data_IF_257591661603
#
_entry.id   IF_257591661603
#
_cell.length_a   1.000
_cell.length_b   1.000
_cell.length_c   1.000
_cell.angle_alpha   90.00
_cell.angle_beta   90.00
_cell.angle_gamma   90.00
#
_symmetry.space_group_name_H-M   'P 1'
#
loop_
_entity.id
_entity.type
_entity.pdbx_description
1 polymer ?
#
# COMPACT_ATOMS: atom_id res chain seq x y z
N UNK A 1 30.76 -5.70 27.99
CA UNK A 1 30.40 -7.01 27.62
C UNK A 1 29.13 -7.57 28.80
N UNK A 2 27.80 -6.67 28.00
CA UNK A 2 26.91 -7.09 28.74
C UNK A 2 25.44 -5.92 27.87
N UNK A 3 25.26 -6.57 26.62
CA UNK A 3 24.03 -6.37 25.19
C UNK A 3 23.82 -7.10 24.82
N UNK A 4 23.74 -8.34 24.84
CA UNK A 4 23.82 -9.83 24.02
C UNK A 4 22.19 -11.05 24.58
N UNK A 5 21.51 -10.25 25.40
CA UNK A 5 19.99 -10.82 26.17
C UNK A 5 19.01 -10.34 25.50
N UNK A 6 18.69 -9.63 25.11
CA UNK A 6 17.44 -9.38 24.53
C UNK A 6 17.14 -9.52 22.55
N UNK A 7 18.03 -10.16 22.18
CA UNK A 7 17.79 -10.60 20.72
C UNK A 7 17.14 -12.14 20.40
N UNK A 8 17.42 -12.76 21.27
CA UNK A 8 16.62 -14.15 21.15
C UNK A 8 15.55 -14.66 22.46
N UNK A 9 14.21 -14.07 22.07
CA UNK A 9 13.13 -14.81 22.16
C UNK A 9 11.66 -14.28 21.58
N UNK A 10 11.64 -14.39 20.26
CA UNK A 10 10.63 -14.18 19.18
C UNK A 10 11.18 -15.89 17.93
N UNK A 11 11.85 -16.84 18.52
CA UNK A 11 11.59 -17.72 17.80
C UNK A 11 9.99 -18.69 18.17
N UNK A 12 9.01 -18.06 17.46
CA UNK A 12 7.83 -19.03 17.25
C UNK A 12 7.85 -19.47 16.07
N UNK A 13 9.12 -20.77 16.17
CA UNK A 13 8.24 -21.87 14.91
C UNK A 13 7.16 -21.45 13.87
N UNK A 14 8.22 -21.55 12.81
CA UNK A 14 8.03 -22.30 11.20
C UNK A 14 6.49 -22.42 10.66
N UNK A 15 5.51 -21.86 10.83
CA UNK A 15 4.32 -21.30 10.54
C UNK A 15 3.88 -20.33 9.52
N UNK A 16 4.69 -19.48 10.18
CA UNK A 16 4.53 -17.93 9.94
C UNK A 16 4.82 -17.46 8.72
N UNK A 17 5.15 -18.50 7.55
CA UNK A 17 5.85 -18.00 6.57
C UNK A 17 5.22 -17.13 5.27
N UNK A 18 4.08 -17.89 5.27
CA UNK A 18 2.67 -17.69 4.34
C UNK A 18 2.10 -16.34 4.68
N UNK A 19 1.82 -16.18 6.18
CA UNK A 19 1.27 -15.15 6.48
C UNK A 19 2.22 -13.68 6.24
N UNK A 20 3.32 -14.15 6.36
CA UNK A 20 4.19 -13.09 5.84
C UNK A 20 4.71 -12.83 4.90
N UNK A 21 4.58 -13.14 3.58
CA UNK A 21 4.20 -12.82 2.60
C UNK A 21 3.11 -11.87 2.15
N UNK A 22 1.87 -12.44 2.68
CA UNK A 22 0.37 -11.43 2.23
C UNK A 22 0.44 -10.51 3.19
N UNK A 23 1.49 -10.53 4.56
CA UNK A 23 1.57 -9.03 5.37
C UNK A 23 2.32 -8.02 5.07
N UNK A 24 3.75 -8.61 4.16
CA UNK A 24 4.66 -7.93 4.27
C UNK A 24 5.58 -7.98 2.90
N UNK A 25 4.47 -8.20 1.79
CA UNK A 25 5.09 -8.05 0.63
C UNK A 25 6.14 -9.73 0.22
N UNK A 26 6.60 -9.44 -0.67
CA UNK A 26 7.97 -10.41 -1.15
C UNK A 26 8.56 -10.43 0.00
N UNK A 27 9.10 -11.32 0.64
CA UNK A 27 10.16 -11.75 1.82
C UNK A 27 11.39 -11.28 1.01
N UNK A 28 12.42 -9.65 1.02
CA UNK A 28 13.73 -9.09 0.90
C UNK A 28 14.19 -10.17 1.84
N UNK A 29 14.61 -11.41 1.73
CA UNK A 29 15.60 -11.99 2.27
C UNK A 29 16.68 -12.25 1.45
N UNK A 30 17.87 -11.34 2.03
CA UNK A 30 19.16 -12.35 2.30
C UNK A 30 20.11 -11.29 0.87
N UNK A 31 19.62 -9.81 0.50
CA UNK A 31 20.03 -9.07 -0.36
C UNK A 31 21.82 -8.72 0.81
N UNK A 32 23.02 -9.13 0.27
CA UNK A 32 24.38 -9.18 1.40
C UNK A 32 24.30 -7.51 1.91
N UNK A 33 23.56 -6.40 1.05
CA UNK A 33 23.43 -4.81 1.54
C UNK A 33 23.16 -4.41 2.20
N UNK A 34 21.70 -4.96 2.42
CA UNK A 34 20.84 -5.25 3.80
C UNK A 34 21.61 -5.76 5.07
N UNK A 35 21.10 -4.29 5.99
CA UNK A 35 21.27 -4.74 7.60
C UNK A 35 19.84 -5.15 8.27
N UNK A 36 19.51 -6.35 7.91
CA UNK A 36 18.20 -6.83 8.88
C UNK A 36 17.02 -6.40 7.90
N UNK A 37 16.00 -5.98 8.13
CA UNK A 37 14.94 -5.60 7.49
C UNK A 37 15.31 -4.25 6.52
N UNK A 38 16.24 -3.34 7.26
CA UNK A 38 16.39 -1.96 6.79
C UNK A 38 17.67 -2.05 5.12
N UNK A 39 16.98 -1.31 3.90
CA UNK A 39 18.28 -0.89 3.11
C UNK A 39 18.46 0.17 3.21
N UNK A 40 20.34 0.47 3.15
CA UNK A 40 20.51 1.95 3.37
C UNK A 40 19.99 2.42 1.85
N UNK A 41 20.36 1.91 0.39
CA UNK A 41 19.92 2.91 -0.97
C UNK A 41 19.08 2.13 -1.46
N UNK A 42 17.16 1.94 -0.33
CA UNK A 42 16.12 1.64 -0.76
C UNK A 42 15.95 3.00 -2.06
N UNK A 43 15.62 2.14 -3.19
CA UNK A 43 14.93 3.13 -4.35
C UNK A 43 13.69 3.17 -4.30
N UNK A 44 12.88 3.89 -4.09
CA UNK A 44 11.42 4.39 -3.95
C UNK A 44 10.76 3.60 -5.32
N UNK A 45 11.36 3.85 -6.52
CA UNK A 45 10.91 3.76 -8.12
C UNK A 45 11.14 2.22 -8.13
N UNK A 46 11.91 1.11 -7.61
CA UNK A 46 11.71 -0.01 -7.63
C UNK A 46 10.58 -0.55 -6.94
N UNK A 47 10.71 0.23 -5.52
CA UNK A 47 9.41 -0.30 -5.12
C UNK A 47 8.03 -0.21 -5.40
N UNK A 48 8.23 1.24 -5.96
CA UNK A 48 6.49 1.28 -6.98
C UNK A 48 6.37 0.49 -8.04
N UNK A 49 7.46 0.07 -9.10
CA UNK A 49 7.46 -0.89 -9.80
C UNK A 49 6.65 -2.13 -9.18
N UNK A 50 7.18 -2.59 -8.60
CA UNK A 50 6.89 -3.98 -7.62
C UNK A 50 5.75 -3.98 -7.19
N UNK A 51 5.17 -2.49 -6.05
CA UNK A 51 4.17 -2.88 -5.96
C UNK A 51 2.83 -2.92 -7.10
N UNK A 52 2.79 -2.05 -8.25
CA UNK A 52 2.37 -2.08 -9.65
C UNK A 52 2.90 -3.11 -10.46
N UNK A 53 3.21 -3.90 -10.31
CA UNK A 53 3.74 -5.44 -10.76
C UNK A 53 2.68 -6.13 -10.15
N UNK A 54 2.51 -6.19 -8.66
CA UNK A 54 1.99 -7.50 -8.13
C UNK A 54 0.39 -7.15 -7.37
N UNK A 55 0.01 -5.46 -8.02
CA UNK A 55 -1.21 -5.62 -7.73
C UNK A 55 -2.07 -5.53 -8.65
N UNK A 56 -1.36 -5.39 -10.29
CA UNK A 56 -1.95 -5.29 -11.59
C UNK A 56 -3.13 -6.60 -11.53
N UNK A 57 -2.28 -7.51 -11.58
CA UNK A 57 -2.60 -9.15 -12.00
C UNK A 57 -3.65 -9.27 -11.27
N UNK A 58 -3.94 -8.85 -9.82
CA UNK A 58 -5.10 -9.30 -8.65
C UNK A 58 -6.32 -8.30 -9.32
N UNK A 59 -6.07 -6.62 -9.98
CA UNK A 59 -6.77 -6.13 -10.30
C UNK A 59 -7.54 -6.86 -11.78
N UNK A 60 -6.51 -7.37 -12.92
CA UNK A 60 -6.92 -8.41 -13.62
C UNK A 60 -7.90 -9.25 -13.38
N UNK A 61 -7.82 -10.22 -12.39
CA UNK A 61 -8.47 -11.19 -11.95
C UNK A 61 -9.75 -10.88 -11.59
N UNK A 62 -9.80 -9.73 -10.32
CA UNK A 62 -11.43 -9.37 -10.21
C UNK A 62 -12.39 -8.32 -11.04
N UNK A 63 -11.65 -7.71 -12.32
CA UNK A 63 -12.25 -6.46 -13.05
C UNK A 63 -12.55 -7.26 -14.48
N UNK A 64 -10.98 -8.47 -14.80
CA UNK A 64 -11.03 -8.32 -16.12
C UNK A 64 -10.02 -7.53 -16.55
N UNK A 65 -9.57 -6.16 -16.48
CA UNK A 65 -8.95 -5.20 -16.71
C UNK A 65 -8.27 -4.59 -15.81
N UNK A 66 -7.26 -3.69 -15.74
CA UNK A 66 -6.67 -2.81 -14.99
C UNK A 66 -5.47 -1.64 -16.08
N UNK A 67 -5.93 -0.83 -14.99
CA UNK A 67 -5.48 0.58 -15.58
C UNK A 67 -3.60 0.80 -15.64
N UNK A 68 -3.39 1.63 -16.72
CA UNK A 68 -1.63 1.80 -16.89
C UNK A 68 -1.16 2.57 -15.42
N UNK A 69 -0.11 2.78 -15.72
CA UNK A 69 0.46 3.80 -14.64
C UNK A 69 1.77 4.77 -15.09
N UNK A 70 1.95 5.72 -14.77
CA UNK A 70 3.01 6.42 -15.29
C UNK A 70 3.59 7.24 -13.51
N UNK A 71 5.01 6.50 -13.70
CA UNK A 71 5.67 6.96 -12.27
C UNK A 71 6.74 7.86 -13.01
N UNK A 72 6.50 9.25 -11.89
CA UNK A 72 7.51 10.36 -12.86
C UNK A 72 8.59 10.63 -11.38
N UNK A 73 9.70 11.55 -11.61
CA UNK A 73 10.71 11.44 -10.39
C UNK A 73 11.25 12.91 -10.62
N UNK A 74 11.23 13.31 -9.47
CA UNK A 74 12.04 14.85 -9.39
C UNK A 74 12.54 14.74 -8.56
N UNK A 75 13.82 14.80 -8.40
CA UNK A 75 14.92 15.55 -7.41
C UNK A 75 15.00 16.56 -7.57
N UNK A 76 14.44 17.55 -6.17
CA UNK A 76 14.86 18.69 -6.22
C UNK A 76 15.94 19.16 -5.51
N UNK A 77 16.91 18.26 -4.86
CA UNK A 77 18.07 18.53 -4.20
C UNK A 77 19.08 18.05 -4.74
N UNK A 78 19.82 17.20 -5.93
CA UNK A 78 20.61 17.27 -6.72
C UNK A 78 20.33 18.08 -7.95
N UNK A 79 19.83 18.72 -8.14
CA UNK A 79 19.30 19.83 -9.11
C UNK A 79 20.83 20.00 -10.43
N UNK A 80 21.84 19.98 -10.04
CA UNK A 80 23.20 20.40 -11.03
C UNK A 80 24.13 19.17 -11.83
N UNK A 81 23.47 17.98 -10.73
CA UNK A 81 24.07 16.52 -11.72
C UNK A 81 23.33 16.34 -12.92
N UNK A 82 22.66 16.69 -13.21
CA UNK A 82 21.59 16.88 -14.60
C UNK A 82 22.66 16.55 -16.25
N UNK A 83 24.02 16.82 -15.93
CA UNK A 83 25.00 16.21 -17.05
C UNK A 83 25.62 14.77 -17.14
N UNK A 84 25.05 13.91 -16.09
CA UNK A 84 25.87 12.41 -16.32
C UNK A 84 24.55 11.76 -15.89
N UNK A 85 24.56 11.57 -17.12
CA UNK A 85 23.87 9.97 -17.89
C UNK A 85 23.65 8.57 -17.00
N UNK A 86 23.96 8.28 -15.72
CA UNK A 86 24.47 7.56 -15.10
C UNK A 86 22.75 6.63 -14.96
N UNK A 87 22.07 7.38 -14.31
CA UNK A 87 20.82 6.99 -13.48
C UNK A 87 19.21 7.60 -14.13
N UNK A 88 19.27 7.77 -15.19
CA UNK A 88 17.99 8.19 -15.82
C UNK A 88 17.49 6.86 -16.20
N UNK A 89 16.34 6.90 -15.63
CA UNK A 89 15.10 6.05 -16.20
C UNK A 89 14.10 6.60 -16.85
N UNK A 90 14.44 6.19 -18.25
CA UNK A 90 13.32 6.25 -19.22
C UNK A 90 12.75 5.29 -19.94
N UNK A 91 11.78 4.60 -19.57
CA UNK A 91 11.18 3.56 -20.38
C UNK A 91 9.55 3.38 -20.21
N UNK A 92 8.64 2.87 -21.34
CA UNK A 92 7.69 2.74 -21.41
C UNK A 92 7.53 1.14 -21.43
N UNK A 93 6.65 0.36 -20.98
CA UNK A 93 6.36 -1.18 -21.09
C UNK A 93 4.70 -0.71 -21.58
N UNK A 94 5.03 -1.39 -22.49
CA UNK A 94 3.56 -1.39 -23.86
C UNK A 94 2.55 -2.17 -23.23
N UNK A 95 0.95 -2.28 -23.57
CA UNK A 95 -0.41 -2.81 -23.44
C UNK A 95 0.18 -4.33 -23.16
N UNK A 96 1.36 -5.04 -24.66
CA UNK A 96 1.63 -6.33 -24.92
C UNK A 96 2.40 -6.83 -24.07
N UNK A 97 3.19 -6.04 -22.91
CA UNK A 97 4.21 -6.13 -22.40
C UNK A 97 5.50 -5.66 -22.66
N UNK A 98 6.51 -5.25 -23.89
CA UNK A 98 7.20 -5.17 -24.51
C UNK A 98 7.59 -3.52 -23.71
N UNK A 99 8.82 -3.89 -23.16
CA UNK A 99 9.73 -2.89 -23.06
C UNK A 99 10.45 -1.76 -23.92
N UNK A 100 10.38 -0.43 -24.07
CA UNK A 100 11.05 0.48 -25.15
C UNK A 100 12.54 0.38 -24.73
N UNK A 101 12.94 0.34 -23.54
CA UNK A 101 14.52 0.17 -23.51
C UNK A 101 14.52 -1.22 -22.52
N UNK A 102 15.84 -2.09 -22.60
CA UNK A 102 16.22 -2.76 -21.05
C UNK A 102 16.39 -2.01 -19.76
N UNK A 103 16.10 -2.58 -18.65
CA UNK A 103 16.17 -1.98 -17.56
C UNK A 103 16.12 -2.83 -16.56
N UNK A 104 17.06 -2.51 -15.61
CA UNK A 104 17.26 -3.25 -14.25
C UNK A 104 15.47 -3.67 -13.45
N UNK A 105 14.61 -2.65 -13.63
CA UNK A 105 13.81 -2.61 -12.81
C UNK A 105 12.59 -3.34 -13.57
N UNK A 106 13.08 -3.95 -14.85
CA UNK A 106 12.35 -4.76 -15.05
C UNK A 106 12.61 -6.34 -15.31
N UNK A 107 13.87 -6.50 -14.81
CA UNK A 107 14.22 -7.89 -14.79
C UNK A 107 13.60 -8.74 -13.27
N UNK A 108 13.32 -9.79 -14.43
CA UNK A 108 12.13 -10.88 -13.30
C UNK A 108 10.81 -10.33 -13.10
N UNK A 109 9.96 -8.78 -13.97
CA UNK A 109 8.94 -8.45 -13.70
C UNK A 109 8.23 -9.20 -14.48
N UNK A 110 7.42 -10.05 -14.52
CA UNK A 110 6.46 -10.75 -15.84
C UNK A 110 5.05 -9.85 -15.77
N UNK A 111 4.55 -9.03 -15.12
CA UNK A 111 3.11 -8.09 -15.04
C UNK A 111 3.19 -6.46 -15.56
N UNK A 112 4.54 -6.24 -15.60
CA UNK A 112 4.39 -4.59 -15.43
C UNK A 112 3.75 -4.03 -17.10
N UNK A 113 2.93 -4.48 -17.84
CA UNK A 113 2.34 -4.06 -18.95
C UNK A 113 1.50 -2.50 -18.65
N UNK A 114 1.76 -1.31 -19.70
CA UNK A 114 1.20 -0.12 -19.25
C UNK A 114 1.54 0.79 -18.37
N UNK A 115 2.88 0.52 -17.92
CA UNK A 115 3.59 1.52 -17.61
C UNK A 115 4.38 1.84 -18.18
N UNK A 116 4.80 3.90 -17.41
CA UNK A 116 6.00 4.28 -17.76
C UNK A 116 6.75 5.08 -16.71
N UNK A 117 7.96 4.90 -16.40
CA UNK A 117 8.83 5.04 -16.07
C UNK A 117 9.65 6.30 -16.66
N UNK A 118 10.04 7.49 -15.63
CA UNK A 118 10.26 8.79 -15.82
C UNK A 118 11.29 9.53 -14.85
N UNK A 119 12.52 9.70 -14.97
CA UNK A 119 13.48 10.75 -14.03
C UNK A 119 14.87 10.01 -13.70
N UNK A 120 15.16 10.50 -12.84
CA UNK A 120 16.36 9.76 -12.01
C UNK A 120 16.40 9.44 -11.29
N UNK A 121 16.77 7.99 -11.06
CA UNK A 121 16.29 7.28 -9.64
C UNK A 121 16.79 8.04 -8.44
N UNK A 122 16.39 7.93 -7.19
CA UNK A 122 17.06 8.62 -5.78
C UNK A 122 16.97 7.14 -5.19
N UNK A 123 17.84 7.19 -3.79
CA UNK A 123 18.07 6.38 -2.91
C UNK A 123 17.82 6.81 -1.60
N UNK A 124 17.13 6.55 -0.54
CA UNK A 124 17.14 6.55 0.78
C UNK A 124 17.47 5.45 2.17
N UNK A 125 17.52 5.92 2.91
CA UNK A 125 17.62 4.46 4.01
C UNK A 125 16.43 4.56 4.61
N UNK A 126 15.79 3.01 4.18
CA UNK A 126 14.63 2.65 4.72
C UNK A 126 14.37 1.27 4.69
N UNK A 127 12.90 1.07 5.07
CA UNK A 127 12.68 -0.58 5.17
C UNK A 127 11.59 -0.80 3.76
N UNK A 128 12.75 -1.28 3.16
CA UNK A 128 11.44 -1.94 1.68
C UNK A 128 10.15 -2.40 2.34
N UNK A 129 10.24 -3.40 2.96
CA UNK A 129 8.83 -3.71 3.29
C UNK A 129 7.85 -3.25 3.22
N UNK A 130 7.92 -1.90 4.60
CA UNK A 130 6.87 -1.24 4.98
C UNK A 130 6.58 -0.18 3.52
N UNK A 131 7.71 0.21 2.66
CA UNK A 131 7.19 1.09 1.87
C UNK A 131 6.35 0.43 0.74
N UNK A 132 6.60 -0.97 0.11
CA UNK A 132 6.10 -1.91 -0.70
C UNK A 132 4.46 -2.05 -0.09
N UNK A 133 4.46 -2.29 1.04
CA UNK A 133 3.09 -2.77 1.85
C UNK A 133 1.88 -1.52 1.54
N UNK A 134 2.62 0.04 1.56
CA UNK A 134 2.05 1.45 1.74
C UNK A 134 1.67 0.92 0.16
N UNK A 135 2.23 1.53 -0.75
CA UNK A 135 2.10 1.52 -2.03
C UNK A 135 1.25 0.61 -2.60
N UNK A 136 1.66 -0.83 -2.22
CA UNK A 136 0.82 -2.34 -2.63
C UNK A 136 -0.67 -1.98 -2.23
N UNK A 137 -0.96 -1.65 -1.00
CA UNK A 137 -2.35 -1.21 -0.89
C UNK A 137 -3.17 0.33 -1.12
N UNK A 138 -2.54 1.04 -1.52
CA UNK A 138 -2.72 2.17 -2.66
C UNK A 138 -3.17 1.94 -3.97
N UNK A 139 -2.37 1.56 -4.11
CA UNK A 139 -2.59 1.12 -5.95
C UNK A 139 -3.51 -0.41 -6.27
N UNK A 140 -3.92 -1.26 -5.54
CA UNK A 140 -5.01 -1.91 -4.96
C UNK A 140 -6.50 -1.25 -4.77
N UNK A 141 -6.19 -0.02 -4.04
CA UNK A 141 -7.42 0.70 -3.76
C UNK A 141 -7.86 1.65 -5.00
N UNK A 142 -6.67 2.50 -5.62
CA UNK A 142 -7.09 3.33 -6.69
C UNK A 142 -7.09 2.80 -8.05
N UNK A 143 -6.72 1.23 -8.25
CA UNK A 143 -6.86 0.13 -9.57
C UNK A 143 -8.28 0.23 -9.20
N UNK A 144 -8.98 -0.31 -7.96
CA UNK A 144 -10.66 -0.79 -8.12
C UNK A 144 -11.40 0.96 -8.31
N UNK A 145 -10.59 1.46 -7.54
CA UNK A 145 -11.80 2.94 -8.02
C UNK A 145 -12.03 3.34 -9.48
N UNK A 146 -10.86 3.31 -9.79
CA UNK A 146 -10.65 3.73 -11.35
C UNK A 146 -11.53 2.75 -12.01
N UNK A 147 -11.49 1.54 -11.96
CA UNK A 147 -11.90 0.04 -12.74
C UNK A 147 -13.33 0.66 -12.54
N UNK A 148 -14.00 0.51 -11.51
CA UNK A 148 -15.08 0.75 -11.02
C UNK A 148 -15.99 2.24 -11.50
N UNK A 149 -15.45 3.08 -11.68
CA UNK A 149 -15.80 4.22 -12.10
C UNK A 149 -15.88 4.50 -13.43
N UNK A 150 -15.34 3.33 -14.21
CA UNK A 150 -14.84 3.85 -15.58
C UNK A 150 -15.47 2.40 -16.39
N UNK A 151 -16.14 1.46 -15.95
CA UNK A 151 -16.75 0.54 -15.91
C UNK A 151 -17.66 -0.16 -17.57
N UNK A 152 -17.84 1.47 -18.11
CA UNK A 152 -18.17 1.27 -19.42
C UNK A 152 -17.33 2.31 -20.44
N UNK A 153 -16.35 2.59 -20.08
CA UNK A 153 -15.03 3.28 -20.73
C UNK A 153 -14.22 2.59 -21.60
N UNK A 154 -14.14 2.49 -22.61
CA UNK A 154 -13.01 1.86 -23.89
C UNK A 154 -11.89 1.66 -23.33
N UNK A 155 -11.27 2.96 -22.35
CA UNK A 155 -9.91 2.97 -21.86
C UNK A 155 -10.24 3.65 -20.71
N UNK A 156 -9.58 2.72 -19.73
CA UNK A 156 -9.17 3.48 -18.18
C UNK A 156 -8.06 4.87 -17.99
N UNK A 157 -8.57 5.21 -17.51
CA UNK A 157 -7.51 6.15 -17.03
C UNK A 157 -6.23 5.85 -16.35
N UNK A 158 -5.25 6.11 -16.64
CA UNK A 158 -3.75 6.05 -15.71
C UNK A 158 -3.59 6.59 -14.41
N UNK A 159 -3.19 5.67 -13.55
CA UNK A 159 -2.75 6.03 -12.52
C UNK A 159 -0.92 6.96 -12.63
N UNK A 160 -1.10 7.43 -11.49
CA UNK A 160 -0.21 8.85 -11.90
C UNK A 160 0.99 8.70 -10.58
N UNK A 161 1.76 8.40 -10.30
CA UNK A 161 2.87 7.81 -9.53
C UNK A 161 3.59 9.36 -9.16
N UNK A 162 4.32 10.26 -8.52
CA UNK A 162 5.18 11.37 -8.70
C UNK A 162 5.82 11.13 -7.29
N UNK A 163 7.61 11.00 -7.34
CA UNK A 163 8.16 10.62 -6.06
C UNK A 163 9.16 11.57 -6.49
N UNK A 164 9.12 12.38 -5.16
CA UNK A 164 9.77 14.03 -5.10
C UNK A 164 11.02 13.68 -4.28
N UNK A 165 12.20 13.89 -4.74
CA UNK A 165 13.39 13.74 -3.34
C UNK A 165 13.29 15.42 -2.91
N UNK A 166 12.76 15.73 -1.90
CA UNK A 166 12.73 16.86 -1.07
C UNK A 166 13.92 17.12 -0.07
N UNK A 167 14.36 18.27 0.19
CA UNK A 167 15.63 18.86 1.42
C UNK A 167 14.92 18.20 2.44
N UNK A 168 14.14 17.94 3.00
CA UNK A 168 13.56 17.43 4.16
C UNK A 168 12.79 15.68 4.36
N UNK A 169 12.50 15.72 3.23
CA UNK A 169 11.26 14.85 3.19
C UNK A 169 11.64 13.77 1.74
N UNK A 170 11.19 12.85 1.53
CA UNK A 170 10.96 12.26 0.89
C UNK A 170 9.33 11.83 0.41
N UNK A 171 8.63 12.49 -0.56
CA UNK A 171 7.31 12.63 -1.07
C UNK A 171 6.61 11.72 -2.50
N UNK A 172 5.98 10.83 -2.18
CA UNK A 172 5.36 9.92 -3.01
C UNK A 172 3.47 10.59 -2.84
N UNK A 173 3.27 11.25 -4.87
CA UNK A 173 1.98 11.20 -4.05
C UNK A 173 1.36 10.26 -5.44
N UNK A 174 0.50 9.73 -5.32
CA UNK A 174 -0.53 8.77 -5.80
C UNK A 174 -1.84 9.83 -6.37
N UNK A 175 -2.08 9.70 -7.41
CA UNK A 175 -3.12 9.87 -8.10
C UNK A 175 -3.58 9.08 -8.84
N UNK A 176 -4.93 8.89 -8.52
CA UNK A 176 -6.33 8.30 -9.00
C UNK A 176 -7.00 9.25 -9.87
N UNK A 177 -7.96 8.95 -11.47
CA UNK A 177 -8.94 9.20 -11.83
C UNK A 177 -10.16 8.29 -11.20
N UNK A 178 -10.67 7.60 -10.05
CA UNK A 178 -11.15 6.80 -9.91
C UNK A 178 -12.95 7.04 -9.33
N UNK A 179 -12.85 8.67 -9.93
CA UNK A 179 -14.54 9.15 -9.31
C UNK A 179 -14.21 9.88 -7.67
N UNK A 180 -13.15 9.16 -7.15
CA UNK A 180 -13.02 9.92 -5.66
C UNK A 180 -14.50 9.85 -4.63
N UNK A 181 -13.99 10.53 -3.46
CA UNK A 181 -15.21 10.55 -2.05
C UNK A 181 -15.52 11.85 -1.83
N UNK A 182 -16.82 11.91 -1.03
CA UNK A 182 -17.45 12.94 -0.16
C UNK A 182 -16.19 13.03 0.59
N UNK A 183 -16.47 14.11 1.32
CA UNK A 183 -15.34 14.59 2.31
C UNK A 183 -15.82 13.80 3.73
N UNK A 184 -16.65 13.79 4.13
CA UNK A 184 -17.39 12.96 4.86
C UNK A 184 -17.15 11.62 5.34
N UNK A 185 -16.55 10.98 4.33
CA UNK A 185 -16.25 9.51 4.11
C UNK A 185 -14.76 9.83 4.05
N UNK A 186 -13.84 10.64 3.66
CA UNK A 186 -12.25 10.50 3.78
C UNK A 186 -11.82 10.46 5.67
N UNK A 187 -12.91 10.93 6.03
CA UNK A 187 -12.43 10.33 7.59
C UNK A 187 -12.62 9.21 8.35
N UNK A 188 -13.85 8.76 7.84
CA UNK A 188 -13.93 7.21 7.86
C UNK A 188 -13.02 6.46 7.33
N UNK A 189 -12.77 6.64 6.21
CA UNK A 189 -11.82 5.86 5.26
C UNK A 189 -10.85 4.84 6.15
N UNK A 190 -10.85 5.97 7.50
CA UNK A 190 -8.82 5.31 8.35
C UNK A 190 -9.43 5.40 9.35
N UNK A 191 -10.61 4.08 9.32
CA UNK A 191 -11.45 3.74 10.63
C UNK A 191 -11.34 1.96 10.50
N UNK A 192 -10.56 1.35 11.40
CA UNK A 192 -10.57 -0.28 11.20
C UNK A 192 -11.54 -0.30 10.84
N UNK A 193 -12.20 -1.74 10.03
CA UNK A 193 -12.98 -2.48 9.08
C UNK A 193 -13.99 -1.76 8.51
N UNK A 194 -14.10 -0.08 8.36
CA UNK A 194 -14.74 0.36 7.35
C UNK A 194 -14.09 -0.02 6.04
N UNK A 195 -15.43 -0.26 4.81
CA UNK A 195 -14.78 -1.24 3.98
C UNK A 195 -16.05 -0.37 3.18
N UNK A 196 -15.95 -0.76 1.41
CA UNK A 196 -17.23 0.00 0.53
C UNK A 196 -17.15 -1.16 -0.61
N UNK A 197 -16.45 -2.28 -0.17
CA UNK A 197 -16.43 -3.71 -0.52
C UNK A 197 -17.54 -4.26 -0.58
N UNK A 198 -18.46 -4.32 -1.58
CA UNK A 198 -19.73 -5.05 -1.61
C UNK A 198 -19.88 -6.43 -1.85
N UNK A 199 -19.35 -7.13 -0.63
CA UNK A 199 -18.89 -8.78 -1.11
C UNK A 199 -18.64 -9.62 0.39
N UNK A 200 -18.77 -8.91 1.81
CA UNK A 200 -18.97 -9.55 2.59
C UNK A 200 -20.16 -10.28 3.29
N UNK A 201 -21.36 -9.93 2.23
CA UNK A 201 -23.06 -10.26 2.69
C UNK A 201 -22.95 -12.00 1.89
N UNK A 202 -22.38 -12.03 1.00
CA UNK A 202 -22.41 -13.69 0.21
C UNK A 202 -21.84 -13.97 0.23
N UNK A 203 -20.65 -14.40 1.33
CA UNK A 203 -19.23 -15.26 1.09
C UNK A 203 -19.68 -16.04 2.38
N UNK A 204 -19.83 -17.42 1.88
CA UNK A 204 -20.21 -18.62 2.38
C UNK A 204 -19.42 -18.87 3.91
N UNK A 205 -20.32 -19.11 5.22
CA UNK A 205 -19.99 -19.14 6.27
C UNK A 205 -18.50 -19.35 6.75
N UNK A 206 -17.97 -20.00 5.73
CA UNK A 206 -16.57 -20.96 5.59
C UNK A 206 -15.59 -19.91 4.91
N UNK A 207 -15.41 -18.87 4.91
CA UNK A 207 -14.17 -17.61 5.02
C UNK A 207 -14.48 -17.07 6.07
N UNK A 208 -14.85 -16.99 6.99
CA UNK A 208 -14.93 -16.63 8.07
C UNK A 208 -14.27 -17.60 9.50
N UNK A 209 -14.41 -18.80 8.91
CA UNK A 209 -13.81 -19.81 9.78
C UNK A 209 -11.85 -20.24 9.74
N UNK A 210 -11.19 -19.17 10.25
CA UNK A 210 -9.87 -18.89 10.20
C UNK A 210 -8.99 -20.42 10.85
N UNK A 211 -10.05 -20.98 11.48
CA UNK A 211 -9.31 -22.61 12.03
C UNK A 211 -9.24 -23.54 10.93
N UNK A 212 -10.35 -23.99 10.31
CA UNK A 212 -10.23 -24.64 9.34
C UNK A 212 -9.51 -25.21 8.21
N UNK A 213 -8.73 -24.36 7.50
CA UNK A 213 -7.68 -23.99 6.74
C UNK A 213 -6.31 -24.27 6.70
N UNK A 214 -6.05 -24.50 7.69
CA UNK A 214 -4.34 -24.47 8.08
C UNK A 214 -4.05 -26.52 8.33
N UNK A 215 -5.32 -27.44 8.27
CA UNK A 215 -4.56 -28.49 8.06
C UNK A 215 -4.49 -29.37 6.90
N UNK A 216 -4.92 -28.53 6.27
CA UNK A 216 -5.11 -29.18 4.47
C UNK A 216 -3.27 -28.70 3.99
N UNK A 217 -3.04 -27.67 4.47
CA UNK A 217 -1.71 -27.21 3.89
C UNK A 217 -0.46 -28.30 4.59
N UNK A 218 -1.14 -28.59 5.41
CA UNK A 218 0.37 -28.90 5.96
C UNK A 218 0.93 -30.51 4.89
N UNK A 219 0.33 -31.40 4.29
CA UNK A 219 0.57 -32.25 3.09
C UNK A 219 1.34 -31.50 2.31
N UNK A 220 2.14 -30.64 1.56
CA UNK A 220 2.50 -30.09 0.57
C UNK A 220 3.98 -29.54 1.12
N UNK A 221 4.34 -30.16 2.06
CA UNK A 221 5.91 -29.61 2.67
C UNK A 221 6.98 -30.34 2.26
N UNK A 222 7.54 -30.29 1.32
CA UNK A 222 8.43 -30.54 0.26
C UNK A 222 9.37 -29.36 0.09
N UNK A 223 9.99 -28.13 0.51
CA UNK A 223 10.51 -27.32 0.27
C UNK A 223 11.96 -27.92 -0.65
N UNK A 224 12.27 -27.52 -1.76
CA UNK A 224 13.37 -28.06 -1.80
C UNK A 224 14.51 -26.66 -2.02
N UNK A 225 15.32 -26.12 -1.39
CA UNK A 225 16.06 -25.23 -1.61
C UNK A 225 16.74 -24.73 -2.77
N UNK A 226 15.86 -23.79 -3.65
CA UNK A 226 17.41 -23.21 -4.86
C UNK A 226 16.99 -21.51 -4.69
N UNK A 227 18.41 -21.51 -4.72
CA UNK A 227 18.84 -20.02 -4.01
C UNK A 227 18.65 -18.63 -5.57
N UNK A 228 16.97 -18.26 -6.04
CA UNK A 228 16.69 -17.93 -6.76
C UNK A 228 15.54 -17.44 -6.36
N UNK A 229 15.05 -16.15 -6.26
CA UNK A 229 14.11 -15.56 -6.32
C UNK A 229 12.96 -15.92 -7.38
N UNK A 230 12.03 -17.14 -7.15
CA UNK A 230 11.42 -17.46 -8.02
C UNK A 230 9.68 -18.34 -6.97
N UNK A 231 9.10 -18.04 -6.33
CA UNK A 231 7.74 -18.68 -5.65
C UNK A 231 7.22 -19.14 -7.53
N UNK A 232 7.25 -20.22 -8.13
CA UNK A 232 6.27 -20.74 -8.88
C UNK A 232 5.07 -21.02 -7.85
N UNK A 233 4.09 -20.24 -8.41
CA UNK A 233 2.31 -20.21 -7.81
C UNK A 233 1.82 -21.00 -9.05
N UNK A 234 1.41 -22.36 -8.49
CA UNK A 234 0.65 -22.94 -9.39
C UNK A 234 -0.70 -22.36 -9.65
N UNK A 235 -1.18 -22.16 -11.08
CA UNK A 235 -2.35 -21.28 -11.17
C UNK A 235 -3.47 -21.80 -10.47
N UNK A 236 -3.93 -22.96 -10.07
CA UNK A 236 -5.33 -23.52 -9.54
C UNK A 236 -5.46 -23.31 -8.78
N UNK A 237 -5.01 -21.98 -7.63
CA UNK A 237 -5.43 -21.87 -6.02
C UNK A 237 -5.83 -20.44 -5.66
N UNK A 238 -6.33 -19.52 -6.72
CA UNK A 238 -6.37 -18.53 -6.44
C UNK A 238 -7.93 -18.23 -6.31
N UNK A 239 -8.49 -19.44 -5.46
CA UNK A 239 -9.90 -19.11 -5.54
C UNK A 239 -10.00 -17.45 -3.90
N UNK A 240 -10.53 -16.61 -3.79
CA UNK A 240 -10.30 -16.17 -2.86
C UNK A 240 -9.57 -15.05 -2.53
N UNK A 241 -8.66 -14.22 -2.81
CA UNK A 241 -7.72 -13.06 -3.02
C UNK A 241 -8.77 -11.84 -3.27
N UNK A 242 -9.56 -11.51 -2.51
CA UNK A 242 -10.39 -9.73 -2.87
C UNK A 242 -9.36 -8.89 -2.65
N UNK A 243 -9.63 -7.74 -3.77
CA UNK A 243 -8.77 -6.72 -4.16
C UNK A 243 -9.18 -6.04 -2.90
N UNK A 244 -9.97 -5.58 -2.52
CA UNK A 244 -10.63 -4.85 -1.15
C UNK A 244 -11.59 -5.88 -0.30
N UNK A 245 -11.51 -5.42 1.44
CA UNK A 245 -12.92 -5.73 1.36
C UNK A 245 -12.12 -6.45 3.09
N UNK A 246 -11.72 -5.95 3.59
CA UNK A 246 -11.05 -6.30 5.54
C UNK A 246 -11.00 -5.26 5.63
N UNK A 247 -10.60 -3.93 5.33
CA UNK A 247 -11.30 -2.78 5.73
C UNK A 247 -9.61 -2.51 6.84
N UNK A 248 -8.61 -2.76 6.57
CA UNK A 248 -7.79 -2.76 7.13
C UNK A 248 -6.71 -1.58 6.69
N UNK A 249 -6.35 -1.84 5.39
CA UNK A 249 -5.28 -1.50 4.60
C UNK A 249 -4.47 0.23 4.90
N UNK A 250 -5.77 1.01 4.45
CA UNK A 250 -5.37 2.54 5.14
C UNK A 250 -5.01 3.07 6.10
N UNK A 251 -5.51 2.19 7.00
CA UNK A 251 -5.62 2.93 8.50
C UNK A 251 -3.80 2.40 8.89
N UNK A 252 -3.33 1.44 8.72
CA UNK A 252 -2.42 0.33 8.46
C UNK A 252 -0.87 1.15 7.67
N UNK A 253 -1.91 1.09 6.49
CA UNK A 253 -0.59 2.04 5.45
C UNK A 253 -0.09 3.43 6.35
N UNK A 254 -1.00 4.08 6.56
CA UNK A 254 -0.80 5.29 7.46
C UNK A 254 0.01 4.88 9.07
N UNK A 255 -0.30 3.62 9.48
CA UNK A 255 1.04 3.56 10.73
C UNK A 255 2.41 3.33 10.39
N UNK A 256 2.27 2.50 9.43
CA UNK A 256 3.39 2.39 8.54
C UNK A 256 4.32 3.44 8.33
N UNK A 257 3.61 4.59 7.83
CA UNK A 257 4.32 5.67 7.76
C UNK A 257 4.29 6.97 8.65
N UNK A 258 3.64 6.84 9.57
CA UNK A 258 4.15 7.15 10.88
C UNK A 258 5.09 6.79 11.53
N UNK A 259 5.78 5.51 11.57
CA UNK A 259 6.44 4.67 12.53
C UNK A 259 7.98 5.31 12.41
N UNK A 260 7.59 6.28 11.29
CA UNK A 260 9.93 6.66 10.75
C UNK A 260 9.55 8.01 10.87
N UNK A 261 8.34 8.51 11.61
CA UNK A 261 8.64 10.22 11.78
C UNK A 261 7.96 10.59 10.27
N UNK A 262 7.13 9.96 9.38
CA UNK A 262 6.28 9.91 8.06
C UNK A 262 4.95 10.37 8.70
N UNK A 263 4.24 10.46 7.50
CA UNK A 263 2.61 10.94 6.73
C UNK A 263 1.81 10.30 6.28
N UNK A 264 0.74 10.19 5.99
CA UNK A 264 0.17 9.47 4.99
C UNK A 264 -1.16 10.54 5.17
N UNK A 265 -1.51 11.28 3.78
CA UNK A 265 -2.65 12.12 3.69
C UNK A 265 -3.55 11.84 2.17
N UNK A 266 -4.50 11.51 2.42
CA UNK A 266 -5.13 11.47 1.50
C UNK A 266 -6.10 12.98 1.14
N UNK A 267 -5.94 13.12 0.05
CA UNK A 267 -6.94 14.29 -0.70
C UNK A 267 -8.31 13.63 -1.67
N UNK A 268 -9.78 13.92 -1.49
CA UNK A 268 -10.23 12.94 -2.69
C UNK A 268 -11.38 14.31 -3.23
N UNK A 269 -11.68 14.40 -4.29
CA UNK A 269 -12.39 15.61 -5.17
C UNK A 269 -13.59 14.04 -5.20
N UNK A 270 -14.94 14.63 -4.83
CA UNK A 270 -15.95 13.78 -5.64
C UNK A 270 -16.32 13.94 -6.54
N UNK A 271 -16.48 12.98 -7.64
CA UNK A 271 -16.67 13.24 -9.01
C UNK A 271 -15.42 13.09 -10.26
N UNK A 272 -14.23 12.89 -9.42
CA UNK A 272 -13.24 13.47 -10.04
C UNK A 272 -12.04 12.31 -9.67
N UNK A 273 -11.47 12.00 -8.36
CA UNK A 273 -10.43 10.89 -8.39
C UNK A 273 -10.01 11.71 -6.95
N UNK A 274 -8.87 10.85 -6.25
CA UNK A 274 -8.44 10.59 -5.08
C UNK A 274 -6.99 11.15 -5.21
N UNK A 275 -6.13 11.64 -4.22
CA UNK A 275 -4.77 11.92 -4.47
C UNK A 275 -4.24 11.62 -2.97
N UNK A 276 -3.22 10.63 -2.97
CA UNK A 276 -2.42 10.36 -1.40
C UNK A 276 -1.44 10.67 -1.56
N UNK A 277 -0.89 11.50 -0.82
CA UNK A 277 0.33 12.08 -0.13
C UNK A 277 0.58 11.07 0.69
N UNK A 278 2.24 10.37 0.47
CA UNK A 278 3.30 9.59 1.50
C UNK A 278 3.89 10.32 1.95
N UNK A 279 4.55 11.03 2.76
CA UNK A 279 5.64 11.56 3.92
C UNK A 279 6.65 11.00 4.01
N UNK A 280 7.87 10.69 4.15
CA UNK A 280 9.00 9.91 4.44
C UNK A 280 9.79 10.85 4.99
N UNK A 281 10.63 10.67 5.84
CA UNK A 281 11.87 11.36 5.94
C UNK A 281 12.71 10.92 5.36
N UNK A 282 13.76 11.56 4.55
CA UNK A 282 14.56 11.74 4.06
C UNK A 282 16.22 11.13 4.71
N UNK A 283 16.54 11.96 5.43
CA UNK A 283 17.77 11.46 6.28
C UNK A 283 17.12 10.85 7.21
N UNK A 284 17.99 9.74 7.82
CA UNK A 284 18.24 8.66 8.92
C UNK A 284 18.20 9.04 10.23
N UNK A 285 18.68 10.06 10.25
CA UNK A 285 18.38 11.06 11.60
C UNK A 285 17.20 11.31 12.15
N UNK A 286 16.82 11.87 11.30
CA UNK A 286 14.93 12.36 11.60
C UNK A 286 14.04 10.99 11.71
N UNK A 287 14.56 10.43 11.36
CA UNK A 287 13.44 8.83 11.00
C UNK A 287 13.11 8.14 12.48
N UNK A 288 12.74 8.83 13.25
CA UNK A 288 12.81 8.36 14.60
C UNK A 288 11.42 7.40 14.82
N UNK A 289 11.61 6.57 16.13
CA UNK A 289 10.51 5.63 16.06
C UNK A 289 9.63 6.07 16.93
N UNK A 290 8.10 6.29 16.21
CA UNK A 290 6.92 6.54 16.96
C UNK A 290 6.15 5.56 17.65
N UNK A 291 6.20 5.69 18.38
CA UNK A 291 5.87 4.29 19.71
C UNK A 291 4.91 4.91 20.67
N UNK A 292 3.66 4.38 21.22
CA UNK A 292 2.47 4.80 21.93
C UNK A 292 3.28 4.27 23.28
N UNK A 293 3.51 5.40 23.67
CA UNK A 293 3.35 5.27 25.75
C UNK A 293 2.19 5.31 26.29
N UNK A 294 1.92 3.87 27.49
CA UNK A 294 1.09 4.21 28.03
C UNK A 294 1.50 5.21 29.44
N UNK A 295 0.72 6.02 29.92
CA UNK A 295 0.78 7.27 30.63
C UNK A 295 -0.64 7.53 31.17
N UNK A 296 -0.87 8.53 31.74
CA UNK A 296 -2.01 8.88 32.49
C UNK A 296 -3.04 9.33 31.41
N UNK A 297 -2.63 9.99 30.52
CA UNK A 297 -3.30 10.80 29.28
C UNK A 297 -4.00 9.77 28.36
N UNK A 298 -3.35 8.72 28.26
CA UNK A 298 -3.61 7.44 27.29
C UNK A 298 -4.61 6.59 28.30
N UNK A 299 -4.43 6.49 29.71
CA UNK A 299 -5.49 5.77 30.53
C UNK A 299 -6.68 6.69 30.82
N UNK A 300 -6.72 7.73 30.95
CA UNK A 300 -7.62 8.49 30.51
C UNK A 300 -8.97 8.67 29.41
N UNK A 301 -7.92 8.47 27.79
CA UNK A 301 -8.70 8.29 27.41
C UNK A 301 -9.61 7.01 26.81
N UNK A 302 -9.53 6.19 27.48
CA UNK A 302 -9.86 4.63 28.14
C UNK A 302 -11.22 4.87 28.80
N UNK A 303 -10.79 5.78 29.97
CA UNK A 303 -11.66 5.97 31.07
C UNK A 303 -12.84 6.76 30.64
N UNK A 304 -12.38 8.00 29.99
CA UNK A 304 -13.58 8.69 29.51
C UNK A 304 -14.33 8.54 28.49
N UNK A 305 -15.53 7.81 28.00
CA UNK A 305 -16.22 6.98 27.38
C UNK A 305 -17.34 7.92 26.88
N UNK A 306 -17.36 9.60 27.60
CA UNK A 306 -18.48 10.51 26.76
C UNK A 306 -17.31 11.72 26.34
N UNK A 307 -17.23 11.55 25.00
CA UNK A 307 -16.96 13.31 24.49
C UNK A 307 -17.83 14.02 24.13
N UNK A 308 -18.18 14.69 25.07
CA UNK A 308 -19.25 16.10 25.16
C UNK A 308 -18.62 17.06 23.57
N UNK A 309 -19.79 17.13 22.65
CA UNK A 309 -18.90 17.41 21.42
C UNK A 309 -18.56 18.82 21.77
N UNK A 310 -17.70 19.92 21.24
CA UNK A 310 -17.58 20.91 20.81
C UNK A 310 -18.14 21.53 20.69
N UNK A 311 -18.86 21.08 19.73
CA UNK A 311 -19.36 22.32 18.51
C UNK A 311 -20.86 21.83 18.43
N UNK A 312 -21.90 22.35 17.84
CA UNK A 312 -23.24 22.58 17.73
C UNK A 312 -23.43 21.08 16.86
N UNK A 313 -24.07 20.75 16.78
CA UNK A 313 -24.92 19.83 15.81
C UNK A 313 -26.50 20.46 15.59
N UNK A 314 -26.75 20.33 14.36
CA UNK A 314 -27.94 20.65 14.14
C UNK A 314 -28.72 18.97 14.49
N UNK A 315 -29.13 19.04 15.43
CA UNK A 315 -30.28 17.71 15.77
C UNK A 315 -31.52 18.09 15.42
N UNK A 316 -32.18 17.73 14.74
CA UNK A 316 -33.96 17.78 13.94
C UNK A 316 -34.02 18.66 13.26
N UNK A 317 -34.17 18.34 12.00
CA UNK A 317 -35.40 18.81 11.25
C UNK A 317 -36.50 17.85 11.89
N UNK A 318 -36.83 18.74 13.03
CA UNK A 318 -38.67 18.07 13.54
C UNK A 318 -39.29 18.18 11.97
N UNK A 319 -39.61 17.24 11.01
CA UNK A 319 -41.13 17.65 10.51
C UNK A 319 -42.28 17.35 11.07
N UNK A 320 -42.74 18.73 11.50
CA UNK A 320 -44.10 18.76 12.25
C UNK A 320 -44.85 18.55 11.02
N UNK A 321 -45.30 17.08 11.62
CA UNK A 321 -46.97 16.48 10.70
C UNK A 321 -48.04 17.31 11.69
N UNK A 322 -48.62 17.90 10.91
CA UNK A 322 -49.76 18.54 11.42
C UNK A 322 -50.72 17.29 12.25
N UNK A 323 -50.42 17.51 13.40
CA UNK A 323 -51.71 16.77 13.91
C UNK A 323 -53.15 17.13 13.75
N UNK A 324 -53.39 16.01 12.79
CA UNK A 324 -54.81 15.93 12.66
C UNK A 324 -55.67 15.01 13.57
N UNK A 325 -56.15 15.02 14.70
CA UNK A 325 -57.40 14.68 14.98
C UNK A 325 -58.38 15.41 15.62
N UNK A 326 -59.53 15.48 14.95
CA UNK A 326 -60.74 15.61 15.80
C UNK A 326 -60.93 14.39 16.88
#
# INVERSE_FOLDING_TARGET
MFLWSCFAHVFFTYRTLTITVKLYGPTFCNVQSHVGGIDPDCSPVQIAVNAYNYSRPLCIQAYGRAPGCDIEIHDCVNKERASGSFNKIDFCVDAAGHASTKSYLLDNQRNCADLSVKGKDITFCYIPGHLFYILYELLKNSMRAVTESHNNDAQLPRIHILICNGPEDIVIKITDFGGGMALNMVEKTFRYNYTTAVHSANLHPTVLNFENNYSTIQSASQVTVNDRMTCEVEPERNACLSIAGRGHGLPLSRLYARYLGGNLKLHSIEGVGTSVLIYLKRQSQDAYELIPLFNHTSKSFYENSIQQRDWVSNSQRTLLEPSTTP
#
